data_IF_734843019338
#
_entry.id   IF_734843019338
#
_cell.length_a   1.000
_cell.length_b   1.000
_cell.length_c   1.000
_cell.angle_alpha   90.00
_cell.angle_beta   90.00
_cell.angle_gamma   90.00
#
_symmetry.space_group_name_H-M   'P 1'
#
loop_
_entity.id
_entity.type
_entity.pdbx_description
1 polymer ?
#
# COMPACT_ATOMS: atom_id res chain seq x y z
N UNK A 1 -5.77 -72.51 -83.24
CA UNK A 1 -4.14 -72.28 -82.86
C UNK A 1 -3.38 -72.03 -84.69
N UNK A 2 -2.79 -71.47 -84.95
CA UNK A 2 -2.17 -71.29 -86.03
C UNK A 2 -0.92 -71.17 -85.61
N UNK A 3 0.22 -72.01 -86.40
CA UNK A 3 1.85 -71.46 -86.32
C UNK A 3 2.37 -70.09 -87.17
N UNK A 4 2.85 -69.16 -86.47
CA UNK A 4 3.12 -67.88 -87.65
C UNK A 4 4.63 -67.75 -87.22
N UNK A 5 5.39 -67.99 -86.27
CA UNK A 5 7.00 -68.46 -86.36
C UNK A 5 7.36 -69.32 -85.44
N UNK A 6 8.64 -69.28 -85.81
CA UNK A 6 9.34 -70.20 -84.28
C UNK A 6 10.79 -69.52 -84.43
N UNK A 7 11.64 -69.17 -83.19
CA UNK A 7 12.76 -69.05 -83.01
C UNK A 7 13.08 -70.27 -82.51
N UNK A 8 14.43 -70.81 -82.93
CA UNK A 8 15.02 -72.00 -82.40
C UNK A 8 16.84 -70.98 -82.46
N UNK A 9 17.12 -71.31 -80.65
CA UNK A 9 18.15 -71.06 -80.24
C UNK A 9 19.65 -71.91 -79.94
N UNK A 10 20.20 -72.79 -80.33
CA UNK A 10 21.09 -73.52 -79.74
C UNK A 10 20.37 -75.19 -79.33
N UNK A 11 19.57 -75.68 -80.71
CA UNK A 11 18.78 -76.96 -80.24
C UNK A 11 19.06 -78.26 -81.42
N UNK A 12 19.94 -79.41 -80.96
CA UNK A 12 20.13 -80.26 -81.87
C UNK A 12 21.26 -79.42 -82.79
N UNK A 13 20.85 -79.94 -84.12
CA UNK A 13 21.46 -79.41 -85.41
C UNK A 13 21.58 -77.93 -85.75
N UNK A 14 20.55 -76.88 -84.64
CA UNK A 14 20.36 -75.91 -85.06
C UNK A 14 21.39 -74.83 -84.27
N UNK A 15 22.37 -74.86 -84.55
CA UNK A 15 23.81 -73.94 -83.63
C UNK A 15 23.32 -72.89 -83.84
N UNK A 16 23.56 -71.93 -83.13
CA UNK A 16 23.57 -70.25 -82.74
C UNK A 16 21.59 -70.11 -83.33
N UNK A 17 21.43 -68.79 -83.28
CA UNK A 17 20.10 -67.92 -83.49
C UNK A 17 19.57 -68.09 -84.98
N UNK A 18 18.27 -69.25 -84.66
CA UNK A 18 17.36 -69.47 -86.30
C UNK A 18 16.11 -68.45 -86.10
N UNK A 19 15.78 -68.06 -86.65
CA UNK A 19 14.12 -67.46 -87.04
C UNK A 19 13.67 -68.00 -88.14
N UNK A 20 12.43 -68.72 -87.97
CA UNK A 20 11.59 -68.91 -89.33
C UNK A 20 10.35 -68.48 -89.04
N UNK A 21 9.87 -67.85 -90.18
CA UNK A 21 8.87 -67.69 -90.50
C UNK A 21 8.15 -68.14 -91.29
N UNK A 22 6.90 -68.33 -90.87
CA UNK A 22 6.03 -69.40 -91.01
C UNK A 22 5.05 -68.95 -92.13
N UNK A 23 4.43 -68.73 -93.32
CA UNK A 23 3.55 -68.14 -94.42
C UNK A 23 2.41 -68.32 -94.09
N UNK A 24 1.69 -67.37 -94.35
CA UNK A 24 0.17 -67.82 -93.83
C UNK A 24 -0.30 -68.80 -95.62
N UNK A 25 0.44 -69.02 -96.21
CA UNK A 25 0.19 -69.73 -97.10
C UNK A 25 0.00 -71.46 -96.78
N UNK A 26 -1.23 -72.06 -97.64
CA UNK A 26 -2.17 -73.36 -97.42
C UNK A 26 -1.06 -74.86 -97.21
N UNK A 27 0.14 -74.67 -97.62
CA UNK A 27 1.22 -75.93 -98.14
C UNK A 27 2.42 -75.49 -97.67
N UNK A 28 3.53 -75.82 -96.85
CA UNK A 28 4.84 -75.81 -96.75
C UNK A 28 5.55 -76.85 -96.85
N UNK A 29 6.16 -76.57 -97.48
CA UNK A 29 7.66 -77.97 -97.88
C UNK A 29 9.05 -77.64 -97.57
N UNK A 30 9.27 -78.08 -96.32
CA UNK A 30 11.09 -78.36 -95.93
C UNK A 30 11.61 -79.29 -96.45
N UNK A 31 12.39 -78.81 -97.58
CA UNK A 31 12.94 -79.53 -98.21
C UNK A 31 14.91 -79.45 -98.16
N UNK A 32 15.36 -80.51 -97.65
CA UNK A 32 16.89 -80.67 -97.78
C UNK A 32 17.30 -82.15 -97.44
N UNK A 33 18.66 -82.62 -97.25
CA UNK A 33 19.42 -83.45 -97.21
C UNK A 33 18.90 -83.80 -95.91
N UNK A 34 18.87 -85.47 -96.13
CA UNK A 34 18.74 -86.22 -94.67
C UNK A 34 20.23 -85.88 -93.80
N UNK A 35 19.46 -85.54 -92.65
CA UNK A 35 20.03 -85.23 -91.31
C UNK A 35 20.38 -83.42 -91.17
N UNK A 36 19.91 -82.61 -92.36
CA UNK A 36 19.84 -81.24 -92.07
C UNK A 36 19.33 -81.08 -90.87
N UNK A 37 18.10 -81.71 -90.15
CA UNK A 37 17.40 -81.14 -89.30
C UNK A 37 16.18 -80.72 -89.64
N UNK A 38 15.46 -81.40 -90.77
CA UNK A 38 14.02 -81.11 -91.20
C UNK A 38 13.15 -81.45 -89.90
N UNK A 39 13.68 -83.05 -89.52
CA UNK A 39 12.52 -83.83 -88.54
C UNK A 39 12.69 -83.02 -87.07
N UNK A 40 14.07 -82.47 -86.76
CA UNK A 40 14.67 -81.57 -85.74
C UNK A 40 13.63 -80.49 -85.35
N UNK A 41 13.27 -79.79 -86.31
CA UNK A 41 12.07 -78.42 -86.63
C UNK A 41 11.21 -78.90 -85.99
N UNK A 42 10.24 -79.64 -86.52
CA UNK A 42 8.90 -80.43 -85.77
C UNK A 42 8.84 -80.53 -84.33
N UNK A 43 10.53 -81.15 -84.09
CA UNK A 43 10.11 -82.13 -82.73
C UNK A 43 10.79 -80.47 -81.89
N UNK A 44 11.61 -79.32 -81.91
CA UNK A 44 11.53 -78.42 -81.59
C UNK A 44 10.34 -77.61 -81.12
N UNK A 45 9.41 -77.82 -81.62
CA UNK A 45 8.04 -77.48 -81.65
C UNK A 45 7.30 -77.92 -80.71
N UNK A 46 7.39 -79.63 -80.73
CA UNK A 46 7.23 -80.23 -79.98
C UNK A 46 7.61 -80.26 -78.86
N UNK A 47 8.82 -79.98 -78.56
CA UNK A 47 9.23 -79.77 -77.09
C UNK A 47 9.29 -78.21 -76.15
N UNK A 48 9.00 -77.27 -77.55
CA UNK A 48 8.37 -76.04 -76.81
C UNK A 48 7.24 -75.99 -76.01
N UNK A 49 6.40 -76.70 -76.86
CA UNK A 49 4.71 -76.67 -76.65
C UNK A 49 4.51 -77.69 -75.42
N UNK A 50 5.08 -78.87 -75.27
CA UNK A 50 5.24 -79.83 -74.25
C UNK A 50 5.81 -80.45 -73.57
N UNK A 51 6.86 -80.44 -73.81
CA UNK A 51 8.20 -81.42 -72.80
C UNK A 51 7.80 -82.46 -73.03
N UNK A 52 7.81 -83.03 -73.74
CA UNK A 52 7.26 -84.78 -73.99
C UNK A 52 8.55 -85.04 -73.12
N UNK A 53 8.11 -86.66 -72.34
CA UNK A 53 9.36 -87.21 -71.67
C UNK A 53 10.37 -87.97 -72.79
N UNK A 54 9.84 -88.59 -73.39
CA UNK A 54 10.99 -88.98 -74.71
C UNK A 54 11.83 -88.52 -75.46
N UNK A 55 11.43 -86.77 -75.05
CA UNK A 55 12.74 -85.96 -75.04
C UNK A 55 13.96 -86.06 -74.27
N UNK A 56 15.06 -86.88 -73.76
CA UNK A 56 16.00 -86.50 -72.81
C UNK A 56 16.58 -85.28 -72.81
N UNK A 57 16.58 -84.30 -71.96
CA UNK A 57 17.54 -82.93 -71.54
C UNK A 57 18.86 -82.56 -72.26
N UNK A 58 19.48 -83.85 -71.84
CA UNK A 58 20.92 -84.00 -73.01
C UNK A 58 20.84 -84.57 -73.97
N UNK A 59 19.92 -84.82 -74.61
CA UNK A 59 19.67 -84.89 -76.24
C UNK A 59 18.75 -83.32 -77.02
N UNK A 60 18.72 -82.39 -76.19
CA UNK A 60 17.66 -81.08 -76.74
C UNK A 60 19.35 -80.12 -76.98
N UNK A 61 20.65 -80.24 -76.19
CA UNK A 61 21.60 -79.28 -76.62
C UNK A 61 22.24 -79.62 -77.71
N UNK A 62 23.43 -78.98 -78.66
CA UNK A 62 24.08 -79.19 -79.70
C UNK A 62 25.38 -79.83 -79.20
N UNK A 63 25.46 -81.18 -79.93
CA UNK A 63 27.20 -81.49 -78.93
C UNK A 63 28.05 -80.71 -79.00
N UNK A 64 28.96 -80.92 -77.74
CA UNK A 64 29.90 -79.92 -77.39
C UNK A 64 29.40 -78.39 -77.05
N UNK A 65 28.43 -78.20 -76.76
CA UNK A 65 27.83 -76.93 -76.36
C UNK A 65 27.68 -76.87 -75.30
N UNK A 66 28.03 -75.53 -74.61
CA UNK A 66 27.91 -75.35 -72.80
C UNK A 66 27.40 -73.81 -72.39
N UNK A 67 26.50 -73.74 -73.55
CA UNK A 67 24.66 -72.72 -72.69
C UNK A 67 23.62 -72.60 -73.06
N UNK A 68 23.09 -72.26 -73.55
CA UNK A 68 21.55 -72.39 -72.88
C UNK A 68 21.05 -72.22 -74.65
N UNK A 69 19.70 -73.43 -74.33
CA UNK A 69 18.92 -73.45 -75.55
C UNK A 69 17.44 -73.24 -75.17
N UNK A 70 17.19 -72.20 -76.67
CA UNK A 70 16.14 -71.82 -76.50
C UNK A 70 15.01 -71.95 -77.24
N UNK A 71 13.36 -72.16 -77.24
CA UNK A 71 12.50 -72.66 -77.84
C UNK A 71 11.26 -71.90 -77.77
N UNK A 72 11.51 -70.56 -78.76
CA UNK A 72 10.24 -70.17 -79.29
C UNK A 72 9.10 -70.28 -80.20
N UNK A 73 8.25 -69.92 -79.90
CA UNK A 73 6.77 -70.53 -80.34
C UNK A 73 6.24 -69.71 -81.18
N UNK A 74 5.57 -68.87 -81.53
CA UNK A 74 4.53 -68.07 -81.86
C UNK A 74 3.28 -68.18 -82.59
N UNK A 75 2.21 -68.60 -81.73
CA UNK A 75 0.62 -69.23 -82.16
C UNK A 75 -0.46 -67.48 -82.53
N UNK A 76 -0.96 -68.57 -82.91
CA UNK A 76 -2.15 -66.81 -83.23
C UNK A 76 -3.43 -67.76 -83.80
N UNK A 77 -4.56 -67.20 -83.08
CA UNK A 77 -6.27 -67.31 -82.96
C UNK A 77 -6.56 -67.88 -84.52
N UNK A 78 -7.89 -68.80 -84.72
CA UNK A 78 -7.73 -69.08 -86.31
C UNK A 78 -8.57 -67.30 -86.14
N UNK A 79 -8.75 -66.84 -85.88
CA UNK A 79 -9.65 -65.50 -86.42
C UNK A 79 -8.76 -63.96 -86.12
N UNK A 80 -7.16 -64.39 -86.04
CA UNK A 80 -6.49 -63.52 -86.29
C UNK A 80 -5.98 -62.49 -84.85
N UNK A 81 -7.13 -62.83 -83.87
CA UNK A 81 -7.39 -61.62 -82.51
C UNK A 81 -6.76 -61.91 -81.46
N UNK A 82 -5.80 -63.16 -81.32
CA UNK A 82 -4.84 -63.52 -80.45
C UNK A 82 -3.83 -63.99 -80.62
N UNK A 83 -2.81 -63.23 -80.00
CA UNK A 83 -1.14 -64.06 -80.83
C UNK A 83 -0.83 -64.74 -79.09
N UNK A 84 0.16 -65.28 -78.98
CA UNK A 84 0.94 -66.04 -78.08
C UNK A 84 1.70 -66.62 -78.14
N UNK A 85 2.57 -66.17 -77.26
CA UNK A 85 4.51 -66.57 -77.72
C UNK A 85 4.43 -67.80 -76.67
N UNK A 86 5.03 -69.17 -76.65
CA UNK A 86 5.51 -69.68 -75.92
C UNK A 86 7.06 -69.84 -76.00
N UNK A 87 7.90 -69.48 -75.14
CA UNK A 87 9.11 -69.82 -74.69
C UNK A 87 9.52 -70.88 -73.94
N UNK A 88 10.69 -71.99 -73.87
CA UNK A 88 11.25 -72.57 -73.49
C UNK A 88 12.70 -72.62 -73.37
N UNK A 89 13.21 -72.47 -72.11
CA UNK A 89 14.64 -72.40 -72.19
C UNK A 89 15.11 -73.30 -71.22
N UNK A 90 16.26 -74.50 -71.65
CA UNK A 90 16.77 -75.58 -71.06
C UNK A 90 18.59 -74.60 -70.79
N UNK A 91 18.10 -74.07 -69.54
CA UNK A 91 19.50 -73.82 -68.50
C UNK A 91 19.37 -74.26 -67.31
N UNK A 92 20.57 -73.91 -66.48
CA UNK A 92 20.58 -74.89 -65.45
C UNK A 92 19.43 -74.79 -64.56
N UNK A 93 18.90 -74.12 -64.56
CA UNK A 93 16.99 -74.11 -63.89
C UNK A 93 16.35 -74.37 -65.16
N UNK A 94 15.84 -75.09 -65.45
CA UNK A 94 14.64 -74.86 -66.85
C UNK A 94 13.43 -74.19 -66.91
N UNK A 95 12.92 -73.24 -67.60
CA UNK A 95 12.28 -72.61 -67.20
C UNK A 95 11.38 -72.33 -68.82
N UNK A 96 10.01 -71.81 -68.54
CA UNK A 96 8.73 -72.12 -69.43
C UNK A 96 7.94 -71.25 -69.26
N UNK A 97 7.54 -70.08 -70.71
CA UNK A 97 6.50 -68.69 -69.99
C UNK A 97 5.81 -69.01 -71.36
N UNK A 98 4.18 -68.51 -71.47
CA UNK A 98 4.04 -68.19 -71.89
C UNK A 98 3.47 -66.29 -72.45
N UNK A 99 3.03 -66.31 -72.72
CA UNK A 99 3.22 -64.52 -73.08
C UNK A 99 2.06 -64.49 -74.03
N UNK A 100 1.42 -63.55 -73.60
CA UNK A 100 0.04 -62.91 -74.83
C UNK A 100 0.54 -61.85 -75.03
N UNK A 101 0.49 -61.41 -76.48
CA UNK A 101 0.68 -59.92 -77.19
C UNK A 101 -0.63 -59.46 -76.63
N UNK A 102 -0.97 -57.84 -76.07
CA UNK A 102 -1.89 -56.99 -75.52
C UNK A 102 -2.52 -56.73 -77.68
N UNK A 103 -3.41 -56.02 -77.52
CA UNK A 103 -3.88 -55.19 -78.94
C UNK A 103 -2.47 -53.91 -78.94
N UNK A 104 -2.11 -53.88 -77.92
CA UNK A 104 -1.15 -52.36 -77.56
C UNK A 104 0.20 -52.98 -78.81
N UNK A 105 0.41 -54.20 -78.93
CA UNK A 105 1.40 -54.70 -78.84
C UNK A 105 2.70 -55.15 -77.84
N UNK A 106 2.20 -55.00 -76.91
CA UNK A 106 2.60 -55.32 -75.64
C UNK A 106 2.64 -56.87 -75.05
N UNK A 107 3.65 -57.11 -74.73
CA UNK A 107 4.00 -58.90 -74.39
C UNK A 107 3.81 -59.11 -73.08
N UNK A 108 2.81 -59.98 -72.69
CA UNK A 108 2.42 -60.06 -71.19
C UNK A 108 2.92 -61.97 -70.78
N UNK A 109 3.74 -62.15 -69.82
CA UNK A 109 3.40 -62.93 -69.42
C UNK A 109 1.88 -64.02 -68.35
N UNK A 110 1.48 -64.73 -69.16
CA UNK A 110 0.31 -65.28 -68.76
C UNK A 110 0.34 -66.21 -67.41
N UNK A 111 1.34 -67.19 -68.06
CA UNK A 111 1.96 -68.45 -67.06
C UNK A 111 3.24 -69.00 -67.33
N UNK A 112 3.64 -68.98 -65.90
CA UNK A 112 5.01 -68.92 -66.14
C UNK A 112 5.59 -70.67 -64.70
N UNK A 113 6.02 -71.68 -65.76
CA UNK A 113 7.12 -72.11 -64.92
C UNK A 113 6.52 -73.58 -65.95
N UNK A 114 7.34 -74.96 -66.14
CA UNK A 114 7.70 -75.69 -67.24
C UNK A 114 6.40 -76.50 -66.97
N UNK A 115 5.93 -77.24 -65.72
CA UNK A 115 4.56 -77.89 -65.72
C UNK A 115 3.44 -77.35 -65.81
N UNK A 116 3.36 -75.57 -65.22
CA UNK A 116 1.86 -75.03 -65.32
C UNK A 116 2.08 -74.71 -67.06
N UNK A 117 3.02 -74.59 -67.75
CA UNK A 117 2.73 -74.20 -69.18
C UNK A 117 2.80 -75.33 -70.24
N UNK A 118 3.28 -76.39 -69.96
CA UNK A 118 2.39 -77.42 -70.39
C UNK A 118 0.94 -78.10 -70.14
N UNK A 119 0.79 -78.14 -68.63
CA UNK A 119 -0.88 -77.75 -68.30
C UNK A 119 -2.05 -77.13 -69.19
N UNK A 120 -1.52 -75.98 -69.39
CA UNK A 120 -2.21 -74.64 -69.64
C UNK A 120 -2.15 -74.98 -71.25
N UNK A 121 -0.97 -75.31 -71.57
CA UNK A 121 -0.92 -75.65 -73.22
C UNK A 121 -2.03 -76.41 -73.71
N UNK A 122 -2.05 -77.79 -72.65
CA UNK A 122 -2.96 -79.17 -72.73
C UNK A 122 -4.78 -78.82 -72.59
N UNK A 123 -4.38 -77.73 -71.58
CA UNK A 123 -5.88 -77.56 -71.55
C UNK A 123 -6.91 -76.02 -71.81
N UNK A 124 -5.93 -75.18 -72.13
CA UNK A 124 -6.69 -74.07 -72.28
C UNK A 124 -6.12 -73.44 -73.52
N UNK A 125 -4.37 -73.42 -74.11
CA UNK A 125 -4.57 -73.16 -75.38
C UNK A 125 -4.10 -73.50 -76.82
N UNK A 126 -4.15 -75.12 -76.73
CA UNK A 126 -4.50 -75.93 -77.65
C UNK A 126 -5.41 -76.81 -77.17
N UNK A 127 -5.95 -76.70 -75.97
CA UNK A 127 -7.04 -77.83 -75.45
C UNK A 127 -6.64 -79.26 -75.93
N UNK A 128 -5.60 -79.50 -75.96
CA UNK A 128 -5.35 -81.13 -76.31
C UNK A 128 -4.15 -81.59 -75.30
N UNK A 129 -4.24 -82.47 -75.18
CA UNK A 129 -3.23 -83.74 -74.56
C UNK A 129 -1.94 -83.52 -75.54
N UNK A 130 -0.48 -83.99 -74.71
CA UNK A 130 0.55 -83.95 -76.11
C UNK A 130 0.18 -85.28 -76.83
N UNK A 131 -0.13 -86.67 -76.29
CA UNK A 131 -0.85 -87.56 -77.22
C UNK A 131 -1.77 -87.33 -78.29
N UNK A 132 -2.71 -86.00 -78.02
CA UNK A 132 -3.97 -86.04 -78.88
C UNK A 132 -3.14 -84.69 -79.97
N UNK A 133 -2.64 -84.22 -79.45
CA UNK A 133 -1.66 -83.52 -80.72
C UNK A 133 -1.09 -84.12 -80.97
N UNK A 134 -0.07 -85.11 -81.08
CA UNK A 134 0.99 -85.77 -81.66
C UNK A 134 -0.16 -86.31 -82.89
N UNK A 135 -1.09 -86.95 -81.66
CA UNK A 135 -2.20 -88.55 -83.08
C UNK A 135 -2.61 -87.08 -84.41
N UNK A 136 -3.25 -85.88 -84.23
CA UNK A 136 -4.16 -85.22 -84.59
C UNK A 136 -3.72 -83.93 -85.24
N UNK A 137 -2.57 -83.15 -84.78
CA UNK A 137 -1.62 -82.41 -85.85
C UNK A 137 0.08 -82.20 -85.99
N UNK A 138 0.34 -83.42 -85.51
CA UNK A 138 1.46 -83.61 -85.73
C UNK A 138 1.93 -85.41 -85.82
N UNK A 139 1.71 -85.59 -87.16
CA UNK A 139 1.71 -86.54 -87.66
C UNK A 139 3.23 -87.28 -87.87
N UNK A 140 4.09 -88.23 -87.20
CA UNK A 140 5.47 -88.20 -86.97
C UNK A 140 5.44 -89.67 -88.50
N UNK A 141 6.72 -89.59 -89.30
CA UNK A 141 7.08 -89.91 -90.46
C UNK A 141 6.70 -92.03 -89.66
N UNK A 142 5.71 -92.47 -90.59
CA UNK A 142 5.22 -93.82 -89.83
C UNK A 142 4.23 -93.85 -88.80
N UNK A 143 3.51 -92.84 -88.15
CA UNK A 143 2.47 -93.42 -87.32
C UNK A 143 1.28 -92.60 -87.38
N UNK A 144 0.37 -93.56 -88.62
CA UNK A 144 -0.47 -93.08 -88.82
C UNK A 144 -1.99 -93.85 -87.97
N UNK A 145 -1.70 -94.27 -87.06
CA UNK A 145 -2.63 -94.85 -86.08
C UNK A 145 -3.06 -94.07 -85.25
N UNK A 146 -4.16 -92.79 -85.54
CA UNK A 146 -5.37 -92.42 -84.56
C UNK A 146 -5.67 -93.21 -83.69
N UNK A 147 -5.24 -92.74 -82.29
CA UNK A 147 -6.09 -93.53 -81.26
C UNK A 147 -5.86 -95.20 -81.01
N UNK A 148 -4.84 -95.93 -81.83
CA UNK A 148 -5.15 -97.44 -81.94
C UNK A 148 -4.75 -98.12 -81.03
N UNK A 149 -3.78 -97.45 -80.31
CA UNK A 149 -3.31 -98.49 -78.98
C UNK A 149 -3.51 -97.82 -78.05
N UNK A 150 -4.52 -96.98 -78.12
CA UNK A 150 -5.58 -96.61 -76.74
C UNK A 150 -6.47 -97.60 -75.65
N UNK A 151 -6.42 -97.74 -74.59
CA UNK A 151 -7.76 -98.48 -74.38
C UNK A 151 -9.26 -97.75 -74.17
N UNK A 152 -10.73 -98.47 -74.69
CA UNK A 152 -11.42 -97.46 -74.96
C UNK A 152 -11.85 -96.86 -74.25
N UNK A 153 -11.64 -96.71 -73.02
CA UNK A 153 -11.63 -95.56 -71.76
C UNK A 153 -11.15 -94.52 -71.62
N UNK A 154 -9.56 -94.43 -71.96
CA UNK A 154 -9.01 -93.15 -72.72
C UNK A 154 -9.49 -92.28 -73.81
N UNK A 155 -9.81 -93.31 -75.23
CA UNK A 155 -10.23 -92.88 -75.96
C UNK A 155 -11.43 -92.46 -76.07
N UNK A 156 -12.10 -93.01 -75.06
CA UNK A 156 -13.69 -91.66 -74.85
C UNK A 156 -12.87 -90.71 -74.24
N UNK A 157 -12.52 -90.58 -73.38
CA UNK A 157 -12.23 -89.42 -72.76
C UNK A 157 -11.19 -88.52 -73.57
N UNK A 158 -10.38 -88.47 -74.39
CA UNK A 158 -9.59 -87.69 -75.31
C UNK A 158 -10.87 -87.27 -76.35
N UNK A 159 -11.44 -88.49 -77.22
CA UNK A 159 -12.63 -88.08 -77.90
C UNK A 159 -13.78 -86.84 -77.36
N UNK A 160 -13.97 -87.20 -75.89
CA UNK A 160 -14.91 -86.39 -75.20
C UNK A 160 -14.62 -84.98 -74.90
N UNK A 161 -12.90 -84.66 -75.03
CA UNK A 161 -12.03 -83.59 -74.55
C UNK A 161 -12.16 -82.80 -75.85
N UNK A 162 -12.05 -83.76 -77.04
CA UNK A 162 -11.84 -83.18 -78.64
C UNK A 162 -13.80 -82.93 -78.55
N UNK A 163 -14.68 -83.07 -78.23
CA UNK A 163 -15.81 -82.58 -78.14
C UNK A 163 -16.24 -81.80 -77.21
N UNK A 164 -15.63 -81.36 -76.41
CA UNK A 164 -15.62 -80.77 -75.25
C UNK A 164 -16.75 -81.04 -74.12
N UNK A 165 -17.05 -82.12 -74.11
CA UNK A 165 -18.41 -83.07 -73.40
C UNK A 165 -17.66 -82.88 -71.33
N UNK A 166 -16.05 -82.91 -71.48
CA UNK A 166 -15.52 -82.58 -70.03
C UNK A 166 -16.24 -81.48 -69.18
N UNK A 167 -16.39 -80.41 -70.22
CA UNK A 167 -16.97 -79.27 -69.23
C UNK A 167 -18.59 -79.97 -68.59
N UNK A 168 -19.21 -80.48 -69.12
CA UNK A 168 -20.43 -81.07 -68.76
C UNK A 168 -20.27 -82.21 -67.72
N UNK A 169 -19.33 -83.14 -67.27
CA UNK A 169 -18.80 -83.51 -66.44
C UNK A 169 -18.71 -82.92 -65.43
N UNK A 170 -17.95 -81.79 -65.17
CA UNK A 170 -17.53 -80.78 -64.02
C UNK A 170 -18.28 -80.47 -63.66
N UNK A 171 -20.14 -79.95 -64.40
CA UNK A 171 -21.08 -79.21 -63.68
C UNK A 171 -21.58 -80.57 -63.33
N UNK A 172 -21.83 -82.17 -63.54
CA UNK A 172 -22.68 -82.59 -62.84
C UNK A 172 -22.18 -83.43 -61.69
N UNK A 173 -20.63 -83.36 -61.62
CA UNK A 173 -20.01 -83.55 -59.97
C UNK A 173 -20.02 -82.31 -59.26
N UNK A 174 -20.17 -81.14 -59.98
CA UNK A 174 -20.25 -80.02 -58.84
C UNK A 174 -22.09 -80.01 -58.21
N UNK A 175 -22.76 -80.15 -59.69
CA UNK A 175 -24.39 -80.18 -58.38
C UNK A 175 -24.54 -81.62 -57.04
N UNK A 176 -23.98 -82.70 -57.41
CA UNK A 176 -23.69 -83.73 -56.71
C UNK A 176 -23.26 -83.60 -55.78
N UNK A 177 -22.12 -82.33 -55.34
CA UNK A 177 -21.33 -82.36 -54.34
C UNK A 177 -22.47 -81.01 -53.30
N UNK A 178 -22.71 -79.86 -54.45
CA UNK A 178 -23.54 -79.09 -53.25
C UNK A 178 -24.78 -79.65 -52.95
N UNK A 179 -25.62 -80.61 -53.82
CA UNK A 179 -25.99 -81.17 -52.86
C UNK A 179 -26.01 -82.28 -51.64
N UNK A 180 -25.05 -82.57 -51.69
CA UNK A 180 -24.50 -83.78 -50.46
C UNK A 180 -24.10 -82.75 -49.91
N UNK A 181 -23.99 -81.79 -49.52
CA UNK A 181 -23.69 -81.16 -48.46
C UNK A 181 -25.04 -80.23 -47.86
N UNK A 182 -25.54 -79.46 -48.73
CA UNK A 182 -27.08 -79.15 -48.33
C UNK A 182 -27.27 -79.98 -47.36
N UNK A 183 -27.75 -81.43 -47.95
CA UNK A 183 -28.05 -82.53 -47.03
C UNK A 183 -27.37 -83.02 -46.02
N UNK A 184 -26.30 -82.63 -45.68
CA UNK A 184 -25.45 -82.46 -44.60
C UNK A 184 -25.79 -81.62 -43.68
N UNK A 185 -25.62 -80.54 -43.63
CA UNK A 185 -25.73 -79.25 -43.41
C UNK A 185 -27.23 -79.31 -42.62
N UNK A 186 -28.22 -79.73 -43.05
CA UNK A 186 -29.74 -79.56 -42.83
C UNK A 186 -29.83 -80.68 -41.62
N UNK A 187 -29.27 -82.21 -42.28
CA UNK A 187 -28.93 -83.17 -40.81
C UNK A 187 -28.02 -82.48 -39.64
N UNK A 188 -27.58 -81.75 -39.75
CA UNK A 188 -26.80 -80.83 -38.52
C UNK A 188 -27.32 -80.18 -37.78
N UNK A 189 -28.13 -79.37 -38.44
CA UNK A 189 -29.29 -78.50 -37.85
C UNK A 189 -29.84 -79.11 -37.32
N UNK A 190 -30.59 -80.25 -37.66
CA UNK A 190 -31.79 -81.31 -37.06
C UNK A 190 -31.28 -81.21 -35.86
N UNK A 191 -29.96 -81.99 -35.81
CA UNK A 191 -29.44 -83.24 -34.92
C UNK A 191 -28.98 -81.81 -33.65
N UNK A 192 -28.48 -80.67 -34.12
CA UNK A 192 -28.24 -79.65 -33.18
C UNK A 192 -29.68 -79.18 -32.52
N UNK A 193 -31.01 -79.07 -33.26
CA UNK A 193 -32.02 -78.69 -32.55
C UNK A 193 -32.32 -80.03 -31.72
N UNK A 194 -32.57 -80.76 -32.14
CA UNK A 194 -32.95 -81.68 -30.80
C UNK A 194 -32.26 -81.95 -29.76
N UNK A 195 -30.75 -82.00 -29.90
CA UNK A 195 -29.48 -81.61 -28.51
C UNK A 195 -30.58 -80.87 -27.86
N UNK A 196 -30.50 -79.36 -28.23
CA UNK A 196 -30.87 -78.34 -27.35
C UNK A 196 -32.09 -78.11 -27.27
N UNK A 197 -32.98 -79.12 -27.76
CA UNK A 197 -34.52 -78.87 -27.09
C UNK A 197 -34.80 -80.21 -25.99
N UNK A 198 -33.68 -81.42 -26.65
CA UNK A 198 -34.14 -82.65 -25.85
C UNK A 198 -33.78 -82.30 -24.46
N UNK A 199 -35.42 -82.48 -22.82
CA UNK A 199 -35.68 -82.28 -22.12
C UNK A 199 -35.73 -81.54 -21.50
N UNK A 200 -35.83 -80.32 -22.24
CA UNK A 200 -36.61 -78.39 -22.05
C UNK A 200 -37.74 -78.89 -22.58
N UNK A 201 -38.49 -78.10 -21.83
CA UNK A 201 -40.25 -77.60 -21.82
C UNK A 201 -40.13 -76.46 -22.06
N UNK A 202 -40.04 -75.83 -22.94
CA UNK A 202 -40.18 -74.60 -23.52
C UNK A 202 -41.59 -74.10 -22.86
N UNK A 203 -42.61 -74.86 -22.66
CA UNK A 203 -43.95 -73.91 -22.68
C UNK A 203 -43.93 -73.72 -20.78
N UNK A 204 -43.13 -74.86 -19.92
CA UNK A 204 -42.58 -74.24 -18.60
C UNK A 204 -42.32 -73.58 -18.25
N UNK A 205 -40.46 -73.16 -19.25
CA UNK A 205 -40.03 -72.22 -19.10
C UNK A 205 -40.31 -70.53 -19.27
N UNK A 206 -41.01 -70.64 -20.57
CA UNK A 206 -41.39 -69.67 -21.04
C UNK A 206 -42.64 -69.01 -20.24
N UNK A 207 -43.39 -70.01 -19.02
CA UNK A 207 -44.47 -69.94 -18.13
C UNK A 207 -43.84 -69.13 -16.93
N UNK A 208 -42.63 -69.54 -16.56
CA UNK A 208 -41.56 -69.28 -15.40
C UNK A 208 -41.23 -67.74 -15.79
N UNK A 209 -40.80 -67.78 -17.03
CA UNK A 209 -39.94 -66.26 -17.25
C UNK A 209 -41.30 -65.06 -17.32
N UNK A 210 -42.65 -65.73 -17.55
CA UNK A 210 -43.64 -64.70 -17.36
C UNK A 210 -43.64 -64.15 -16.52
N UNK A 211 -43.94 -65.42 -15.29
CA UNK A 211 -44.35 -65.19 -13.86
C UNK A 211 -43.38 -64.61 -13.15
N UNK A 212 -41.98 -64.46 -13.22
CA UNK A 212 -40.73 -63.42 -13.17
C UNK A 212 -41.35 -61.89 -13.44
N UNK A 213 -41.26 -61.89 -14.62
CA UNK A 213 -41.93 -60.47 -15.59
C UNK A 213 -42.89 -60.22 -14.85
N UNK A 214 -43.86 -59.94 -14.14
CA UNK A 214 -44.92 -60.04 -13.88
C UNK A 214 -44.46 -59.77 -12.30
N UNK A 215 -43.61 -60.17 -11.19
CA UNK A 215 -43.05 -60.12 -10.10
C UNK A 215 -42.27 -58.89 -10.71
N UNK A 216 -41.26 -59.27 -11.27
CA UNK A 216 -40.43 -57.42 -11.53
C UNK A 216 -41.57 -56.31 -11.57
N UNK A 217 -42.37 -56.69 -12.05
CA UNK A 217 -43.26 -55.34 -13.06
C UNK A 217 -43.99 -55.09 -11.63
N UNK A 218 -44.52 -55.19 -11.06
CA UNK A 218 -45.16 -55.66 -9.18
C UNK A 218 -44.25 -54.96 -8.55
N UNK A 219 -43.11 -55.32 -8.60
CA UNK A 219 -41.60 -54.77 -7.74
C UNK A 219 -41.37 -53.52 -7.93
N UNK A 220 -41.86 -53.09 -9.67
CA UNK A 220 -41.11 -51.70 -9.95
C UNK A 220 -42.64 -50.32 -9.86
N UNK A 221 -43.28 -51.16 -9.48
CA UNK A 221 -44.95 -50.24 -9.85
C UNK A 221 -45.25 -50.15 -7.98
N UNK A 222 -44.85 -50.65 -6.98
CA UNK A 222 -44.79 -50.36 -5.39
C UNK A 222 -43.39 -49.79 -5.15
N UNK A 223 -41.83 -49.97 -5.92
CA UNK A 223 -41.01 -48.77 -5.80
C UNK A 223 -41.51 -47.61 -6.35
N UNK A 224 -41.87 -47.57 -7.38
CA UNK A 224 -42.23 -46.25 -8.13
C UNK A 224 -43.31 -45.04 -7.21
N UNK A 225 -44.47 -45.89 -6.39
CA UNK A 225 -45.21 -45.74 -5.81
C UNK A 225 -44.68 -45.48 -3.88
N UNK A 226 -43.25 -45.72 -3.25
CA UNK A 226 -43.00 -45.68 -2.04
C UNK A 226 -41.41 -44.35 -2.93
N UNK A 227 -41.05 -43.51 -3.93
CA UNK A 227 -40.82 -43.30 -4.06
C UNK A 227 -41.06 -42.12 -4.43
N UNK A 228 -42.77 -41.52 -5.09
CA UNK A 228 -43.55 -41.05 -4.90
C UNK A 228 -43.92 -40.21 -3.70
N UNK A 229 -44.07 -41.02 -2.53
CA UNK A 229 -44.20 -40.85 -1.24
C UNK A 229 -43.29 -40.15 -0.48
N UNK A 230 -42.02 -40.70 -0.45
CA UNK A 230 -41.08 -40.01 -0.34
C UNK A 230 -40.77 -38.46 -0.70
N UNK A 231 -40.75 -38.24 -2.22
CA UNK A 231 -41.03 -37.35 -2.52
C UNK A 231 -41.79 -36.26 -1.78
N UNK A 232 -42.86 -36.57 -1.94
CA UNK A 232 -44.12 -35.69 -1.32
C UNK A 232 -43.31 -35.25 -0.03
N UNK A 233 -42.79 -36.13 0.68
CA UNK A 233 -42.93 -35.80 2.51
C UNK A 233 -41.39 -34.68 2.23
N UNK A 234 -40.51 -35.49 1.48
CA UNK A 234 -39.10 -34.35 1.25
C UNK A 234 -39.35 -32.97 0.86
N UNK A 235 -40.24 -32.64 -0.23
CA UNK A 235 -40.88 -31.43 -0.25
C UNK A 235 -41.56 -30.78 0.77
N UNK A 236 -42.88 -31.36 1.56
CA UNK A 236 -43.24 -30.87 2.55
C UNK A 236 -42.32 -30.28 3.96
N UNK A 237 -41.42 -31.52 3.89
CA UNK A 237 -40.26 -31.37 5.13
C UNK A 237 -39.47 -29.89 4.94
N UNK A 238 -38.90 -29.94 3.68
CA UNK A 238 -38.31 -28.90 2.94
C UNK A 238 -39.35 -27.57 3.56
N UNK A 239 -40.66 -27.32 2.70
CA UNK A 239 -41.02 -26.32 3.04
C UNK A 239 -41.25 -26.08 4.55
N UNK A 240 -41.28 -26.73 5.42
CA UNK A 240 -41.28 -26.49 7.12
C UNK A 240 -40.24 -25.48 7.40
N UNK A 241 -39.23 -26.27 6.98
CA UNK A 241 -37.66 -26.26 7.37
C UNK A 241 -37.76 -24.43 6.56
N UNK A 242 -38.16 -24.12 5.43
CA UNK A 242 -37.83 -22.95 4.87
C UNK A 242 -38.69 -22.03 5.74
N UNK A 243 -39.71 -22.21 6.27
CA UNK A 243 -40.88 -21.75 7.03
C UNK A 243 -40.09 -21.09 8.43
N UNK A 244 -39.79 -22.61 8.96
CA UNK A 244 -39.09 -21.90 10.51
C UNK A 244 -38.04 -21.48 10.46
N UNK A 245 -36.99 -21.20 9.27
CA UNK A 245 -35.96 -20.32 8.62
C UNK A 245 -36.16 -18.91 9.09
N UNK A 246 -37.42 -18.71 8.46
CA UNK A 246 -38.12 -17.87 7.65
C UNK A 246 -38.01 -16.96 9.39
N UNK A 247 -38.98 -17.84 10.18
CA UNK A 247 -39.72 -17.90 11.62
C UNK A 247 -38.21 -17.35 12.19
N UNK A 248 -37.02 -17.88 12.56
CA UNK A 248 -36.24 -17.47 13.19
C UNK A 248 -35.20 -16.49 12.80
N UNK A 249 -35.13 -16.07 11.48
CA UNK A 249 -34.84 -15.05 11.07
C UNK A 249 -35.27 -13.27 11.61
N UNK A 250 -36.72 -13.81 11.21
CA UNK A 250 -37.46 -12.91 12.24
C UNK A 250 -37.24 -12.74 13.94
N UNK A 251 -37.27 -13.58 14.25
CA UNK A 251 -37.10 -13.42 15.81
C UNK A 251 -35.95 -12.80 16.37
N UNK A 252 -34.66 -13.13 15.60
CA UNK A 252 -33.31 -12.47 15.68
C UNK A 252 -33.67 -11.18 15.12
N UNK A 253 -34.19 -10.78 14.26
CA UNK A 253 -34.66 -9.33 13.75
C UNK A 253 -35.23 -8.53 14.85
N UNK A 254 -36.51 -9.17 15.71
CA UNK A 254 -37.41 -8.41 16.51
C UNK A 254 -36.37 -8.66 17.76
N UNK A 255 -35.36 -9.17 18.38
CA UNK A 255 -33.93 -9.48 18.96
C UNK A 255 -33.32 -8.50 19.11
N UNK A 256 -32.71 -8.06 18.24
CA UNK A 256 -32.12 -6.75 17.66
C UNK A 256 -33.15 -5.74 17.84
N UNK A 257 -34.31 -5.59 17.09
CA UNK A 257 -35.12 -4.26 17.60
C UNK A 257 -35.47 -4.08 19.07
N UNK A 258 -35.47 -4.88 19.88
CA UNK A 258 -35.27 -4.78 20.97
C UNK A 258 -34.89 -4.43 22.09
N UNK A 259 -33.26 -4.70 21.81
CA UNK A 259 -32.02 -4.36 22.26
C UNK A 259 -31.81 -3.01 22.02
N UNK A 260 -31.91 -2.50 20.38
CA UNK A 260 -31.72 -1.05 20.27
C UNK A 260 -32.57 0.00 21.25
N UNK A 261 -34.11 -0.36 21.23
CA UNK A 261 -35.09 0.20 22.07
C UNK A 261 -34.78 -0.17 23.33
N UNK A 262 -34.41 -1.21 24.29
CA UNK A 262 -33.70 -0.92 25.37
C UNK A 262 -32.47 0.12 25.55
N UNK A 263 -32.08 -0.03 25.03
CA UNK A 263 -30.35 0.79 25.02
C UNK A 263 -30.62 2.62 24.99
N UNK A 264 -31.72 2.83 24.01
CA UNK A 264 -32.98 4.00 23.69
C UNK A 264 -33.32 4.43 25.08
N UNK A 265 -34.04 3.87 25.35
CA UNK A 265 -34.61 3.93 27.10
C UNK A 265 -33.89 3.97 28.07
N UNK A 266 -32.62 2.93 27.73
CA UNK A 266 -31.91 3.58 28.82
C UNK A 266 -30.82 4.84 29.03
N UNK A 267 -31.06 5.20 27.52
CA UNK A 267 -30.01 6.66 27.36
C UNK A 267 -30.49 7.56 28.06
N UNK A 268 -32.22 7.35 27.66
CA UNK A 268 -33.52 8.79 27.57
C UNK A 268 -33.59 8.52 29.36
N UNK A 269 -33.41 7.45 30.05
CA UNK A 269 -33.89 7.62 31.65
C UNK A 269 -32.77 8.18 32.10
N UNK A 270 -31.12 7.97 32.01
CA UNK A 270 -30.11 8.23 31.82
C UNK A 270 -29.84 10.07 31.96
N UNK A 271 -30.84 10.46 30.83
CA UNK A 271 -30.53 11.73 30.73
C UNK A 271 -31.73 12.71 31.58
N UNK A 272 -32.88 11.60 31.18
CA UNK A 272 -33.82 12.31 32.92
C UNK A 272 -33.30 12.30 34.15
N UNK A 273 -32.76 11.30 34.63
CA UNK A 273 -31.77 11.42 35.73
C UNK A 273 -30.97 12.66 35.69
N UNK A 274 -30.32 12.55 35.15
CA UNK A 274 -29.22 14.65 34.84
C UNK A 274 -30.04 15.32 35.04
N UNK A 275 -31.17 15.74 34.14
CA UNK A 275 -32.09 17.02 34.04
C UNK A 275 -32.55 16.86 35.23
N UNK A 276 -32.63 16.04 36.29
CA UNK A 276 -33.50 16.18 37.56
C UNK A 276 -32.42 16.50 38.37
N UNK A 277 -31.62 16.26 38.23
CA UNK A 277 -30.28 16.73 39.48
C UNK A 277 -29.69 18.33 38.99
N UNK A 278 -29.91 18.30 37.68
CA UNK A 278 -29.67 20.03 37.47
C UNK A 278 -30.56 21.05 37.59
N UNK A 279 -31.75 20.58 37.18
CA UNK A 279 -33.04 21.42 37.99
C UNK A 279 -32.79 21.72 39.66
N UNK A 280 -32.76 20.44 40.51
CA UNK A 280 -32.43 20.92 41.91
C UNK A 280 -31.09 21.85 42.23
N UNK A 281 -30.24 21.74 41.77
CA UNK A 281 -29.14 22.48 41.30
C UNK A 281 -29.31 24.19 40.96
N UNK A 282 -30.38 24.34 40.10
CA UNK A 282 -31.08 25.15 39.73
C UNK A 282 -31.71 26.03 40.34
N UNK A 283 -32.79 24.78 40.97
CA UNK A 283 -33.72 25.69 42.23
C UNK A 283 -32.66 26.16 43.87
N UNK A 284 -31.47 25.54 43.94
CA UNK A 284 -31.06 25.70 45.31
C UNK A 284 -29.67 27.29 45.02
N UNK A 285 -29.43 27.15 43.36
CA UNK A 285 -28.90 28.50 42.73
C UNK A 285 -29.87 30.02 43.10
N UNK A 286 -31.16 29.54 42.62
CA UNK A 286 -32.28 30.41 42.45
C UNK A 286 -32.18 30.97 43.96
N UNK A 287 -32.43 30.10 45.21
CA UNK A 287 -32.78 30.05 46.43
C UNK A 287 -31.70 31.04 47.04
N UNK A 288 -30.23 30.96 46.77
CA UNK A 288 -29.12 31.69 47.03
C UNK A 288 -29.32 32.94 46.95
N UNK A 289 -29.33 32.91 45.43
CA UNK A 289 -29.66 34.50 44.57
C UNK A 289 -30.45 35.08 45.00
N UNK A 290 -31.62 34.57 45.79
CA UNK A 290 -32.81 35.50 46.79
C UNK A 290 -32.45 35.81 47.72
N UNK A 291 -31.32 34.82 48.67
CA UNK A 291 -30.59 35.76 49.92
C UNK A 291 -29.97 36.08 50.07
N UNK A 292 -28.96 36.41 48.81
CA UNK A 292 -27.74 37.56 48.35
C UNK A 292 -28.29 38.83 47.84
N UNK A 293 -29.82 38.89 47.04
CA UNK A 293 -30.83 40.06 46.96
C UNK A 293 -30.70 40.96 47.39
N UNK A 294 -31.04 40.77 48.40
CA UNK A 294 -30.78 42.00 49.49
C UNK A 294 -29.52 42.73 49.95
N UNK A 295 -29.19 41.99 49.95
CA UNK A 295 -27.56 41.73 50.79
C UNK A 295 -26.72 42.65 49.37
N UNK A 296 -26.84 42.41 48.06
CA UNK A 296 -26.56 43.10 47.32
C UNK A 296 -26.69 44.41 46.94
N UNK A 297 -28.24 44.92 47.24
CA UNK A 297 -29.10 45.60 47.01
C UNK A 297 -28.42 46.88 48.62
N UNK A 298 -28.21 46.86 49.39
CA UNK A 298 -27.64 46.97 50.35
C UNK A 298 -25.77 47.78 49.61
N UNK A 299 -25.37 47.36 49.02
CA UNK A 299 -23.92 47.55 48.66
C UNK A 299 -23.19 48.66 48.29
N UNK A 300 -24.71 49.78 47.56
CA UNK A 300 -24.24 50.95 46.85
C UNK A 300 -25.06 52.17 48.05
N UNK A 301 -25.57 51.71 48.85
CA UNK A 301 -25.93 52.30 50.10
C UNK A 301 -24.85 52.53 51.18
N UNK A 302 -24.17 51.39 51.54
CA UNK A 302 -23.10 51.01 52.33
C UNK A 302 -22.25 51.90 51.71
N UNK A 303 -21.49 51.44 50.81
CA UNK A 303 -20.35 52.63 49.91
C UNK A 303 -20.74 54.06 49.95
N UNK A 304 -21.89 54.38 49.24
CA UNK A 304 -22.22 55.64 50.12
C UNK A 304 -21.66 56.12 51.45
N UNK A 305 -22.55 55.52 52.68
CA UNK A 305 -21.73 55.71 54.11
C UNK A 305 -20.67 55.89 54.18
N UNK A 306 -19.91 54.60 53.66
CA UNK A 306 -18.37 54.83 53.77
C UNK A 306 -17.46 56.35 53.13
N UNK A 307 -18.41 56.73 51.86
CA UNK A 307 -17.47 57.75 51.35
C UNK A 307 -18.09 59.22 52.43
N UNK A 308 -19.27 59.07 52.79
CA UNK A 308 -19.53 60.21 54.31
C UNK A 308 -18.97 59.85 55.09
N UNK A 309 -18.44 59.27 55.50
CA UNK A 309 -17.87 58.80 56.97
C UNK A 309 -15.97 59.22 56.52
N UNK A 310 -15.46 59.09 55.42
CA UNK A 310 -14.06 59.34 55.24
C UNK A 310 -14.16 60.91 55.40
N UNK A 311 -15.36 61.37 54.19
CA UNK A 311 -15.60 63.14 54.95
C UNK A 311 -15.73 63.48 55.63
N UNK A 312 -16.45 62.94 57.07
CA UNK A 312 -16.25 63.44 57.68
C UNK A 312 -14.98 63.45 59.05
N UNK A 313 -14.25 62.30 59.06
CA UNK A 313 -13.32 61.88 59.18
C UNK A 313 -12.43 62.68 59.04
N UNK A 314 -12.54 62.94 57.70
CA UNK A 314 -11.28 64.66 56.66
C UNK A 314 -11.30 65.51 57.49
N UNK A 315 -13.07 66.30 57.77
CA UNK A 315 -13.14 67.39 58.80
C UNK A 315 -12.57 67.31 60.28
N UNK A 316 -12.82 66.06 60.71
CA UNK A 316 -12.39 65.94 61.95
C UNK A 316 -10.85 66.03 62.18
N UNK A 317 -10.18 65.71 61.00
CA UNK A 317 -8.31 65.53 61.17
C UNK A 317 -8.30 66.92 60.96
N UNK A 318 -8.53 67.79 60.01
CA UNK A 318 -9.15 69.07 59.04
C UNK A 318 -8.98 70.08 60.65
N UNK A 319 -10.14 69.88 61.69
CA UNK A 319 -9.91 70.24 62.80
C UNK A 319 -9.17 70.87 63.88
N UNK A 320 -8.49 68.91 63.91
CA UNK A 320 -7.77 69.15 65.10
C UNK A 320 -6.12 69.64 64.80
N UNK A 321 -5.87 69.61 63.27
CA UNK A 321 -4.76 70.14 62.85
C UNK A 321 -4.83 71.60 63.40
N UNK A 322 -6.12 72.43 62.80
CA UNK A 322 -6.40 74.02 63.22
C UNK A 322 -6.31 74.26 64.56
N UNK A 323 -6.68 73.45 65.41
CA UNK A 323 -6.79 73.28 66.38
C UNK A 323 -5.37 73.64 67.39
N UNK A 324 -4.14 72.45 66.82
CA UNK A 324 -3.41 72.45 67.34
C UNK A 324 -2.40 73.57 66.97
N UNK A 325 -2.83 74.03 65.59
CA UNK A 325 -1.97 75.72 65.08
C UNK A 325 -2.41 76.81 65.61
N UNK A 326 -3.48 76.80 66.16
CA UNK A 326 -3.74 77.58 67.30
C UNK A 326 -3.26 77.32 68.42
N UNK A 327 -2.93 76.31 69.04
CA UNK A 327 -2.07 76.26 70.50
C UNK A 327 -1.00 76.87 70.61
N UNK A 328 0.02 76.82 69.41
CA UNK A 328 1.15 76.54 68.97
C UNK A 328 1.25 78.11 68.35
N UNK A 329 0.47 78.63 68.14
CA UNK A 329 0.75 80.41 67.83
C UNK A 329 0.07 80.97 68.71
N UNK A 330 -0.70 80.41 69.80
CA UNK A 330 -0.76 81.00 71.44
C UNK A 330 0.64 81.23 72.05
N UNK A 331 1.17 79.69 71.79
CA UNK A 331 2.17 79.51 72.44
C UNK A 331 3.50 80.48 72.21
N UNK A 332 3.79 80.37 70.52
CA UNK A 332 4.30 81.23 70.61
C UNK A 332 3.93 83.43 70.65
N UNK A 333 3.23 83.32 71.07
CA UNK A 333 3.02 84.61 71.45
C UNK A 333 3.01 85.26 72.78
N UNK A 334 3.23 84.07 73.68
CA UNK A 334 3.56 84.19 75.35
C UNK A 334 4.96 84.31 75.02
N UNK A 335 5.89 83.52 74.55
CA UNK A 335 7.17 83.43 74.26
C UNK A 335 7.81 84.94 74.06
N UNK A 336 7.16 85.48 73.19
CA UNK A 336 7.67 87.01 72.40
C UNK A 336 7.05 87.66 73.77
N UNK A 337 5.94 87.68 74.03
CA UNK A 337 5.96 88.77 75.24
C UNK A 337 7.02 88.68 76.43
N UNK A 338 7.28 87.40 76.57
CA UNK A 338 8.09 87.07 77.96
C UNK A 338 9.42 87.73 77.89
N UNK A 339 9.79 87.65 76.25
CA UNK A 339 11.15 88.61 75.36
C UNK A 339 10.96 89.57 75.63
N UNK A 340 10.26 90.38 75.64
CA UNK A 340 9.83 91.73 75.63
C UNK A 340 9.45 92.52 77.23
N UNK A 341 9.16 91.37 77.70
CA UNK A 341 9.33 91.51 79.24
C UNK A 341 10.77 91.90 80.13
N UNK A 342 11.84 90.74 79.77
CA UNK A 342 13.01 90.54 79.95
C UNK A 342 13.79 91.79 79.25
N UNK A 343 13.71 92.05 78.17
CA UNK A 343 14.24 93.47 77.44
C UNK A 343 13.98 94.96 78.75
N UNK A 344 12.70 95.04 78.47
CA UNK A 344 12.69 95.99 79.21
C UNK A 344 12.99 96.03 80.84
N UNK A 345 12.72 94.95 81.46
CA UNK A 345 13.15 95.02 82.92
C UNK A 345 15.00 94.83 83.03
N UNK A 346 15.26 94.38 82.12
CA UNK A 346 17.07 94.28 82.34
C UNK A 346 17.91 95.78 81.86
N UNK A 347 16.92 96.57 81.60
CA UNK A 347 17.64 98.07 80.71
C UNK A 347 17.58 99.19 82.52
N UNK A 348 18.88 98.69 82.93
CA UNK A 348 19.08 99.53 84.03
C UNK A 348 19.11 101.24 83.75
N UNK A 349 18.06 101.85 84.11
CA UNK A 349 18.23 103.62 84.06
C UNK A 349 19.01 104.00 84.88
N UNK A 350 20.53 104.65 84.79
CA UNK A 350 21.38 105.65 85.72
C UNK A 350 20.64 106.69 86.59
N UNK A 351 19.59 107.12 86.21
CA UNK A 351 18.68 108.27 86.55
C UNK A 351 17.08 107.54 86.32
N UNK A 352 16.04 108.23 87.46
CA UNK A 352 14.55 107.71 87.52
C UNK A 352 14.31 108.58 86.64
N UNK A 353 13.98 108.37 85.39
CA UNK A 353 13.08 109.26 84.11
C UNK A 353 11.48 109.94 85.19
N UNK A 354 11.65 111.12 85.13
CA UNK A 354 10.89 111.32 85.98
C UNK A 354 9.16 111.21 85.60
N UNK A 355 8.57 110.66 86.24
CA UNK A 355 6.99 110.28 85.81
C UNK A 355 6.63 108.78 85.10
N UNK A 356 7.55 107.93 84.88
CA UNK A 356 8.03 106.97 84.48
C UNK A 356 8.18 105.65 86.04
N UNK A 357 7.48 104.36 85.37
CA UNK A 357 7.41 103.26 86.25
C UNK A 357 7.30 101.89 85.53
N UNK A 358 7.98 101.01 85.77
CA UNK A 358 7.31 100.06 85.32
C UNK A 358 6.31 98.79 86.36
N UNK A 359 4.85 99.07 85.60
CA UNK A 359 3.86 98.83 87.31
C UNK A 359 3.53 97.42 86.72
N UNK A 360 2.79 96.97 88.04
CA UNK A 360 2.46 95.76 87.96
C UNK A 360 1.46 95.05 86.81
N UNK A 361 0.79 96.15 86.17
CA UNK A 361 0.00 96.16 85.25
C UNK A 361 0.73 96.02 83.77
N UNK A 362 1.58 96.56 83.72
CA UNK A 362 3.03 96.04 82.28
C UNK A 362 3.59 95.00 82.78
N UNK A 363 3.42 94.26 83.80
CA UNK A 363 3.47 92.67 83.81
C UNK A 363 2.35 91.82 82.82
N UNK A 364 0.73 92.47 83.14
CA UNK A 364 0.80 91.64 82.39
C UNK A 364 -0.15 91.95 81.01
N UNK A 365 0.80 93.33 80.84
CA UNK A 365 0.25 93.48 79.24
C UNK A 365 1.80 94.18 79.24
N UNK A 366 2.98 93.58 78.65
CA UNK A 366 4.22 94.46 78.62
C UNK A 366 4.58 94.75 77.22
N UNK A 367 3.30 94.40 76.19
CA UNK A 367 3.05 95.27 75.00
C UNK A 367 2.60 96.65 74.94
N UNK A 368 1.74 97.11 76.24
CA UNK A 368 1.54 98.23 76.76
C UNK A 368 2.70 99.09 77.63
N UNK A 369 3.22 98.72 78.27
CA UNK A 369 4.38 98.80 79.30
C UNK A 369 5.35 99.11 78.27
N UNK A 370 5.96 98.68 77.19
CA UNK A 370 6.88 98.78 76.18
C UNK A 370 6.42 99.78 75.24
N UNK A 371 5.68 100.23 74.99
CA UNK A 371 4.75 101.26 73.88
C UNK A 371 5.28 102.69 74.58
N UNK A 372 4.15 102.60 76.21
CA UNK A 372 4.81 104.07 77.22
C UNK A 372 6.27 104.06 76.95
N UNK A 373 6.68 103.23 77.63
CA UNK A 373 8.79 103.55 77.81
C UNK A 373 9.59 104.02 76.35
N UNK A 374 8.61 103.56 74.88
CA UNK A 374 9.15 104.23 73.59
C UNK A 374 8.58 105.96 73.82
N UNK A 375 7.28 106.26 74.36
CA UNK A 375 6.88 107.45 74.39
C UNK A 375 7.54 108.43 74.60
N UNK A 376 8.01 107.91 75.92
CA UNK A 376 8.62 108.87 76.64
C UNK A 376 10.05 109.06 76.28
N UNK A 377 11.16 107.86 75.25
CA UNK A 377 12.23 108.21 75.31
C UNK A 377 12.68 108.83 74.44
N UNK A 378 11.23 108.85 73.80
CA UNK A 378 11.21 109.75 72.02
C UNK A 378 11.23 111.23 72.61
N UNK A 379 10.53 111.71 73.63
CA UNK A 379 10.45 112.99 74.02
C UNK A 379 11.60 113.84 74.44
N UNK A 380 12.55 113.14 75.14
CA UNK A 380 13.73 113.09 75.80
C UNK A 380 14.59 113.83 74.34
N UNK A 381 15.80 114.72 74.42
CA UNK A 381 16.29 115.54 73.68
C UNK A 381 17.56 114.83 74.12
N UNK A 382 17.97 113.55 73.61
CA UNK A 382 19.27 113.09 74.26
C UNK A 382 20.34 114.11 72.96
N UNK A 383 20.41 114.32 72.18
CA UNK A 383 21.28 115.20 71.50
C UNK A 383 21.67 116.57 72.89
N UNK A 384 20.42 117.12 72.96
CA UNK A 384 20.99 118.56 73.71
C UNK A 384 21.40 118.28 74.80
N UNK A 385 21.18 116.67 75.71
CA UNK A 385 21.33 116.59 76.92
C UNK A 385 22.89 116.24 77.36
N UNK A 386 23.45 115.52 76.15
CA UNK A 386 24.97 115.54 75.87
C UNK A 386 26.05 116.72 75.21
N UNK A 387 25.40 117.72 75.18
CA UNK A 387 25.83 118.88 74.62
C UNK A 387 25.93 119.86 75.58
N UNK A 388 24.84 119.79 76.47
CA UNK A 388 24.77 120.65 78.07
C UNK A 388 26.13 120.01 78.95
N UNK A 389 26.46 118.38 78.69
CA UNK A 389 27.52 117.80 79.54
C UNK A 389 28.79 118.74 79.42
N UNK A 390 29.40 118.96 77.92
CA UNK A 390 30.33 119.03 77.17
C UNK A 390 30.86 120.66 77.90
N UNK A 391 29.71 121.78 77.68
CA UNK A 391 29.90 122.38 78.35
C UNK A 391 29.98 123.06 79.48
N UNK A 392 29.09 122.21 80.77
CA UNK A 392 29.67 122.17 82.20
C UNK A 392 31.35 121.56 82.17
N UNK A 393 31.44 121.03 81.36
CA UNK A 393 33.38 120.62 81.48
C UNK A 393 34.08 121.77 81.16
N UNK A 394 33.80 122.37 80.09
CA UNK A 394 34.68 123.32 80.18
C UNK A 394 34.56 124.56 80.81
N UNK A 395 33.62 124.92 81.19
CA UNK A 395 32.97 125.63 82.06
C UNK A 395 33.98 125.55 83.91
N UNK A 396 33.84 124.62 84.12
CA UNK A 396 34.49 123.77 85.34
C UNK A 396 35.79 123.85 85.63
N UNK A 397 36.80 123.71 84.05
CA UNK A 397 38.10 123.83 84.23
C UNK A 397 38.57 125.64 84.10
N UNK A 398 38.05 126.10 83.45
CA UNK A 398 38.00 127.82 83.87
C UNK A 398 38.00 128.48 85.55
N UNK A 399 37.22 127.99 85.66
CA UNK A 399 36.81 128.46 87.39
C UNK A 399 38.21 128.12 88.20
N UNK A 400 38.18 126.73 87.81
CA UNK A 400 39.55 126.26 88.86
C UNK A 400 40.96 126.63 88.18
N UNK A 401 41.42 127.26 87.93
CA UNK A 401 42.36 128.56 87.32
C UNK A 401 42.18 129.71 88.24
N UNK A 402 41.14 130.05 87.81
CA UNK A 402 40.82 132.15 88.85
C UNK A 402 41.12 131.76 89.91
N UNK A 403 40.31 130.16 90.94
CA UNK A 403 40.71 130.07 92.24
C UNK A 403 42.13 130.14 92.44
N UNK A 404 42.76 129.30 91.72
CA UNK A 404 44.25 129.32 92.50
C UNK A 404 44.99 130.48 92.30
N UNK A 405 44.59 131.84 91.51
CA UNK A 405 45.24 132.89 91.40
C UNK A 405 44.93 133.68 92.32
N UNK A 406 43.20 133.60 92.93
CA UNK A 406 42.93 134.85 94.16
C UNK A 406 43.50 133.74 95.64
N UNK A 407 43.44 132.88 95.78
CA UNK A 407 43.93 132.06 96.61
C UNK A 407 45.40 133.14 97.62
N UNK A 408 46.43 133.15 96.58
CA UNK A 408 47.56 133.48 96.96
C UNK A 408 47.82 134.92 96.74
N UNK A 409 46.67 135.60 96.60
CA UNK A 409 46.33 136.92 96.55
C UNK A 409 46.15 137.55 97.93
N UNK A 410 45.44 135.92 98.49
CA UNK A 410 44.66 136.81 99.97
C UNK A 410 45.78 136.56 101.14
N UNK A 411 46.58 135.39 101.06
CA UNK A 411 47.67 134.95 101.66
C UNK A 411 49.02 135.74 102.33
N UNK A 412 49.11 136.84 100.82
CA UNK A 412 50.12 138.22 101.51
C UNK A 412 49.46 139.20 102.32
N UNK A 413 48.16 139.50 101.93
CA UNK A 413 47.19 140.51 102.77
C UNK A 413 46.78 140.69 104.17
N UNK A 414 46.57 139.04 104.48
CA UNK A 414 46.41 138.56 105.56
C UNK A 414 47.82 138.72 106.54
N UNK A 415 49.34 138.01 105.99
CA UNK A 415 50.23 137.70 106.53
C UNK A 415 51.05 139.67 106.93
N UNK A 416 50.44 140.45 105.82
CA UNK A 416 50.89 141.94 106.29
C UNK A 416 50.08 142.48 107.61
N UNK A 417 48.74 142.31 107.60
CA UNK A 417 48.17 142.88 108.56
C UNK A 417 48.60 142.27 109.83
N UNK A 418 49.20 140.83 110.39
CA UNK A 418 49.76 140.61 111.53
C UNK A 418 50.87 141.43 111.49
N UNK A 419 51.44 141.52 110.51
CA UNK A 419 52.53 142.55 111.25
C UNK A 419 52.62 144.01 111.66
N UNK A 420 51.52 144.58 111.56
CA UNK A 420 51.39 145.97 111.22
C UNK A 420 50.33 146.24 112.77
N UNK A 421 49.83 145.58 113.27
CA UNK A 421 49.05 145.14 114.34
C UNK A 421 49.99 144.64 116.11
N UNK A 422 51.31 144.01 115.52
CA UNK A 422 52.20 143.94 116.31
C UNK A 422 53.32 144.91 116.48
N UNK A 423 53.32 145.99 115.57
CA UNK A 423 53.81 146.86 115.47
C UNK A 423 53.20 147.93 116.48
N UNK A 424 51.40 148.33 116.72
CA UNK A 424 51.08 149.15 116.99
C UNK A 424 51.42 148.60 118.78
N UNK A 425 51.08 147.52 118.74
CA UNK A 425 50.69 147.25 120.79
C UNK A 425 52.05 147.48 121.26
N UNK A 426 53.73 147.41 120.42
CA UNK A 426 54.77 147.19 121.13
C UNK A 426 55.11 148.91 121.12
N UNK A 427 54.26 149.74 120.74
CA UNK A 427 54.57 151.12 120.64
C UNK A 427 53.65 152.14 121.63
N UNK A 428 52.88 151.20 123.19
CA UNK A 428 51.99 152.11 123.61
C UNK A 428 52.29 151.71 125.64
N UNK A 429 52.77 151.12 125.50
CA UNK A 429 53.31 151.07 126.54
C UNK A 429 54.09 149.91 127.15
N UNK A 430 55.41 150.48 127.68
CA UNK A 430 56.94 150.03 128.52
C UNK A 430 57.69 149.52 127.77
N UNK A 431 59.32 150.05 127.63
CA UNK A 431 60.27 149.57 126.85
C UNK A 431 60.77 148.02 126.66
N UNK A 432 61.06 147.92 125.31
CA UNK A 432 61.06 146.76 125.10
C UNK A 432 62.73 146.66 124.86
N UNK A 433 63.45 145.55 125.50
CA UNK A 433 64.93 144.71 125.84
C UNK A 433 64.99 143.60 125.21
N UNK A 434 64.16 142.53 125.41
CA UNK A 434 63.47 141.24 124.93
C UNK A 434 63.15 140.36 123.58
N UNK A 435 62.42 141.66 122.73
CA UNK A 435 62.10 140.79 121.82
C UNK A 435 62.12 141.07 120.18
N UNK A 436 63.62 142.19 120.41
CA UNK A 436 64.02 142.55 119.06
C UNK A 436 65.36 141.44 118.20
N UNK A 437 65.23 140.69 118.61
CA UNK A 437 65.90 139.76 117.49
C UNK A 437 65.06 138.71 116.78
N UNK A 438 63.86 138.47 117.55
CA UNK A 438 62.81 137.35 116.63
C UNK A 438 62.31 138.11 115.47
N UNK A 439 61.99 139.37 115.30
CA UNK A 439 61.91 139.83 114.41
C UNK A 439 62.07 139.99 112.65
N UNK A 440 63.45 139.67 112.78
CA UNK A 440 64.45 140.40 111.50
C UNK A 440 64.68 138.77 110.85
N UNK A 441 64.22 137.51 112.11
CA UNK A 441 64.52 136.23 111.42
C UNK A 441 62.97 135.90 110.22
N UNK A 442 62.00 136.52 110.86
CA UNK A 442 60.82 136.49 109.93
C UNK A 442 60.42 136.74 108.86
N UNK A 443 61.34 138.47 108.75
CA UNK A 443 61.30 139.09 107.59
C UNK A 443 61.99 138.42 106.18
N UNK A 444 63.54 137.64 106.61
CA UNK A 444 63.91 137.51 105.70
C UNK A 444 63.82 135.43 105.11
N UNK A 445 62.60 135.34 105.71
CA UNK A 445 61.61 133.84 105.18
C UNK A 445 60.83 133.97 104.49
N UNK A 446 60.22 135.23 104.62
CA UNK A 446 59.00 135.66 103.96
C UNK A 446 59.49 135.78 101.86
N UNK A 447 60.61 136.49 102.08
CA UNK A 447 61.51 137.44 100.79
C UNK A 447 62.36 136.05 99.73
N UNK A 448 62.11 134.72 100.37
CA UNK A 448 62.52 133.69 99.42
C UNK A 448 61.36 133.11 98.98
N UNK A 449 60.51 132.94 99.22
CA UNK A 449 58.87 132.37 98.95
C UNK A 449 57.95 133.07 97.54
N UNK A 450 58.93 134.10 97.13
CA UNK A 450 58.58 135.34 96.15
C UNK A 450 58.37 134.54 94.71
N UNK A 451 59.43 134.04 94.60
CA UNK A 451 60.43 134.50 93.00
C UNK A 451 59.42 132.77 92.24
N UNK A 452 59.07 131.54 92.92
CA UNK A 452 59.42 130.44 91.51
C UNK A 452 57.74 129.89 91.80
N UNK A 453 56.71 130.35 91.55
CA UNK A 453 55.08 130.13 91.27
C UNK A 453 55.09 130.88 90.25
N UNK A 454 55.51 130.58 88.68
CA UNK A 454 54.91 130.46 87.11
C UNK A 454 56.05 129.67 86.62
N UNK A 455 55.99 128.58 86.50
CA UNK A 455 56.32 127.17 85.40
C UNK A 455 54.95 126.68 85.54
#
# INVERSE_FOLDING_TARGET
>A
MILTRIQIENYKQYQGSHDIEVPAQATIGVIGENGTGKTTLFEAIEWCLYSPRNISPADVRPRGFTGHTTVTVHLESADSTQHFIVERVLKRTPSATIFRVDTSGEIVPIVQGPRQVSDYVSTKLIGLSHTAFTATFFTRQKELHLFGDETPGKRRQEVGRLLGLETIRSAQKSIVNDRSKAAADSRAMVAQYDRESEGRDFAAELGAAVVQIDEHASQLATGAEAIATTERSRIETEAKATLAQERRNKDIGFGQQLESSRRERQSVDQRLAQIVVDLKRLESREHERLKLAPIAANLDPLRHRIVEQEKERSRFEQRNELVRQIKDSVQRSRDLNGTVRDVVTQTRLTSPIEGWSWSDADLVNSRAGAKRLVEIVNQVDLQGAEQRERSYRDARATADELGGATEILTLYRTTRETLDQDEQKLLLDGEPREKLPDLDRDRDRLHHDRTTIHA
#
